data_IF_586820090463
#
_entry.id   IF_586820090463
#
_cell.length_a   1.000
_cell.length_b   1.000
_cell.length_c   1.000
_cell.angle_alpha   90.00
_cell.angle_beta   90.00
_cell.angle_gamma   90.00
#
_symmetry.space_group_name_H-M   'P 1'
#
loop_
_entity.id
_entity.type
_entity.pdbx_description
1 polymer ?
#
# COMPACT_ATOMS: atom_id res chain seq x y z
N UNK A 1 -11.09 24.62 -21.86
CA UNK A 1 -12.16 23.98 -21.26
C UNK A 1 -11.79 23.36 -19.95
N UNK A 2 -11.97 24.47 -18.67
CA UNK A 2 -11.43 24.14 -17.49
C UNK A 2 -12.12 22.62 -16.84
N UNK A 3 -11.52 21.65 -17.06
CA UNK A 3 -11.45 19.84 -16.64
C UNK A 3 -12.58 20.21 -15.39
N UNK A 4 -12.94 19.18 -15.24
CA UNK A 4 -14.13 19.28 -13.85
C UNK A 4 -13.04 18.69 -12.61
N UNK A 5 -12.67 19.38 -11.30
CA UNK A 5 -12.48 18.87 -10.42
C UNK A 5 -12.24 18.02 -9.72
N UNK A 6 -13.43 17.38 -9.91
CA UNK A 6 -14.40 16.35 -9.52
C UNK A 6 -13.77 14.60 -10.27
N UNK A 7 -14.03 15.26 -11.81
CA UNK A 7 -13.30 14.09 -13.13
C UNK A 7 -11.70 13.79 -12.59
N UNK A 8 -11.47 14.55 -12.35
CA UNK A 8 -9.94 14.75 -12.45
C UNK A 8 -9.09 14.06 -10.88
N UNK A 9 -10.17 14.53 -9.91
CA UNK A 9 -10.02 13.09 -8.44
C UNK A 9 -10.15 12.13 -9.19
N UNK A 10 -11.39 11.55 -10.00
CA UNK A 10 -11.63 10.20 -10.26
C UNK A 10 -10.59 9.66 -11.09
N UNK A 11 -9.81 10.80 -11.95
CA UNK A 11 -8.87 10.00 -12.74
C UNK A 11 -7.47 9.28 -11.78
N UNK A 12 -7.06 10.09 -10.68
CA UNK A 12 -6.07 10.21 -9.83
C UNK A 12 -6.43 9.01 -8.77
N UNK A 13 -7.69 8.78 -8.66
CA UNK A 13 -7.69 7.47 -7.64
C UNK A 13 -7.82 6.59 -8.81
N UNK A 14 -8.04 6.13 -10.25
CA UNK A 14 -7.66 5.13 -10.87
C UNK A 14 -6.24 4.84 -11.20
N UNK A 15 -5.64 5.79 -11.32
CA UNK A 15 -4.36 6.18 -11.35
C UNK A 15 -3.28 5.58 -10.12
N UNK A 16 -3.69 5.49 -8.59
CA UNK A 16 -3.49 4.98 -7.59
C UNK A 16 -3.80 3.84 -7.31
N UNK A 17 -5.22 3.61 -7.74
CA UNK A 17 -5.62 1.81 -8.05
C UNK A 17 -4.33 0.93 -8.66
N UNK A 18 -3.64 1.76 -9.99
CA UNK A 18 -2.82 0.79 -11.17
C UNK A 18 -1.76 0.59 -10.56
N UNK A 19 -1.40 1.98 -9.53
CA UNK A 19 0.32 1.95 -8.66
C UNK A 19 -0.26 0.85 -7.78
N UNK A 20 -0.98 1.49 -6.54
CA UNK A 20 -0.95 -0.17 -5.59
C UNK A 20 -0.83 -1.56 -6.25
N UNK A 21 -2.01 -1.87 -7.49
CA UNK A 21 -1.95 -2.81 -7.90
C UNK A 21 -0.12 -3.70 -8.77
N UNK A 22 0.20 -2.64 -8.92
CA UNK A 22 1.86 -2.59 -9.84
C UNK A 22 2.93 -2.63 -8.15
N UNK A 23 2.56 -2.54 -7.36
CA UNK A 23 3.06 -1.99 -6.30
C UNK A 23 4.32 -0.87 -6.72
N UNK A 24 3.90 -0.32 -7.17
CA UNK A 24 4.79 1.52 -7.58
C UNK A 24 4.79 2.26 -6.85
N UNK A 25 5.62 1.86 -5.58
CA UNK A 25 5.50 3.11 -4.34
C UNK A 25 5.66 5.19 -5.08
N UNK A 26 6.86 4.84 -5.70
CA UNK A 26 6.70 6.20 -6.59
C UNK A 26 5.83 7.17 -6.84
N UNK A 27 5.04 5.96 -8.29
CA UNK A 27 3.86 6.70 -8.56
C UNK A 27 2.53 6.48 -7.87
N UNK A 28 2.43 6.20 -6.91
CA UNK A 28 1.44 6.21 -5.41
C UNK A 28 1.80 7.15 -4.97
N UNK A 29 2.85 7.76 -4.46
CA UNK A 29 3.80 8.93 -3.71
C UNK A 29 3.00 10.04 -4.68
N UNK A 30 3.36 10.17 -6.04
CA UNK A 30 2.76 11.46 -6.82
C UNK A 30 1.29 11.51 -7.20
N UNK A 31 0.82 10.34 -7.06
CA UNK A 31 -0.36 10.25 -6.84
C UNK A 31 -1.46 11.00 -5.16
N UNK A 32 -0.62 10.87 -4.28
CA UNK A 32 -0.87 11.43 -3.15
C UNK A 32 -0.69 12.70 -3.30
N UNK A 33 0.45 13.06 -3.93
CA UNK A 33 0.48 14.53 -3.37
C UNK A 33 -0.14 15.55 -4.47
N UNK A 34 -0.61 14.99 -5.80
CA UNK A 34 -1.44 15.70 -6.90
C UNK A 34 -2.82 15.38 -6.26
N UNK A 35 -3.56 14.05 -5.49
CA UNK A 35 -4.83 14.40 -4.59
C UNK A 35 -4.86 15.34 -3.53
N UNK A 36 -3.78 15.12 -3.30
CA UNK A 36 -3.43 16.72 -1.36
C UNK A 36 -3.78 17.87 -2.28
N UNK A 37 -2.82 18.14 -3.34
CA UNK A 37 -3.17 19.57 -4.11
C UNK A 37 -4.34 19.82 -4.51
N UNK A 38 -4.91 18.98 -4.93
CA UNK A 38 -6.66 18.88 -5.71
C UNK A 38 -7.38 19.20 -4.64
N UNK A 39 -7.59 18.43 -3.28
CA UNK A 39 -8.42 18.81 -2.44
C UNK A 39 -8.08 20.16 -1.64
N UNK A 40 -7.12 21.00 -1.74
CA UNK A 40 -6.64 22.41 -1.48
C UNK A 40 -7.22 23.08 -2.30
N UNK A 41 -8.09 22.57 -3.82
CA UNK A 41 -8.00 23.80 -4.60
C UNK A 41 -9.57 24.31 -4.35
N UNK A 42 -9.54 25.50 -4.15
CA UNK A 42 -11.02 26.27 -3.79
C UNK A 42 -11.71 26.29 -4.49
N UNK A 43 -11.33 26.01 -5.99
CA UNK A 43 -12.76 25.74 -6.40
C UNK A 43 -14.09 24.05 -6.68
N UNK A 44 -12.96 23.25 -5.70
CA UNK A 44 -14.16 21.69 -5.35
C UNK A 44 -15.10 22.35 -4.64
N UNK A 45 -15.12 23.17 -3.99
CA UNK A 45 -16.13 24.15 -3.14
C UNK A 45 -17.56 24.47 -4.03
N UNK A 46 -16.97 25.18 -5.06
CA UNK A 46 -18.28 26.19 -6.47
C UNK A 46 -18.46 24.70 -7.27
N UNK A 47 -17.84 23.68 -7.57
CA UNK A 47 -18.42 22.86 -8.77
C UNK A 47 -18.96 21.78 -8.21
N UNK A 48 -20.10 21.38 -8.90
CA UNK A 48 -21.21 20.53 -8.19
C UNK A 48 -20.86 19.29 -8.86
N UNK A 49 -20.86 18.16 -7.93
CA UNK A 49 -20.71 17.19 -7.73
C UNK A 49 -21.77 16.57 -8.17
N UNK A 50 -21.74 15.86 -9.30
CA UNK A 50 -23.06 14.74 -9.79
C UNK A 50 -22.58 13.45 -9.23
N UNK A 51 -23.93 12.84 -8.56
CA UNK A 51 -24.53 11.50 -7.74
C UNK A 51 -24.02 10.47 -8.08
N UNK A 52 -23.39 10.41 -9.43
CA UNK A 52 -22.71 9.19 -10.44
C UNK A 52 -21.51 9.88 -10.12
N UNK A 53 -20.91 10.87 -10.40
CA UNK A 53 -19.39 10.80 -9.86
C UNK A 53 -19.09 11.04 -8.37
N UNK A 54 -20.04 10.76 -7.44
CA UNK A 54 -19.75 10.97 -6.21
C UNK A 54 -19.41 9.65 -5.45
N UNK A 55 -20.56 8.65 -6.79
CA UNK A 55 -20.25 7.20 -6.29
C UNK A 55 -19.15 6.87 -6.11
N UNK A 56 -18.92 7.05 -7.96
CA UNK A 56 -17.28 6.35 -8.47
C UNK A 56 -15.78 7.11 -7.37
N UNK A 57 -16.38 7.74 -7.35
CA UNK A 57 -15.37 8.48 -6.31
C UNK A 57 -14.89 7.48 -4.87
N UNK A 58 -16.04 7.57 -4.24
CA UNK A 58 -16.50 6.71 -3.02
C UNK A 58 -15.91 5.29 -3.16
N UNK A 59 -16.36 4.61 -4.10
CA UNK A 59 -16.39 3.63 -4.55
C UNK A 59 -14.56 3.27 -4.99
N UNK A 60 -14.01 3.85 -5.38
CA UNK A 60 -12.68 3.99 -5.78
C UNK A 60 -12.20 4.21 -4.62
N UNK A 61 -12.33 5.23 -3.38
CA UNK A 61 -11.44 5.24 -2.47
C UNK A 61 -11.68 4.10 -1.49
N UNK A 62 -12.78 3.78 -1.55
CA UNK A 62 -13.06 1.94 -0.59
C UNK A 62 -12.00 1.19 -0.75
N UNK A 63 -12.34 0.72 -2.53
CA UNK A 63 -11.40 -0.39 -3.33
C UNK A 63 -10.17 0.24 -2.97
N UNK A 64 -9.41 1.38 -3.12
CA UNK A 64 -7.74 1.39 -2.96
C UNK A 64 -7.77 1.25 -1.40
N UNK A 65 -8.36 1.58 -0.24
CA UNK A 65 -8.20 1.50 1.05
C UNK A 65 -7.95 -0.08 1.39
N UNK A 66 -8.98 -0.50 0.39
CA UNK A 66 -9.21 -2.04 0.75
C UNK A 66 -7.41 -3.00 0.26
N UNK A 67 -7.16 -2.64 -0.96
CA UNK A 67 -5.95 -2.94 -1.67
C UNK A 67 -4.49 -2.88 -0.69
N UNK A 68 -4.39 -1.47 -0.08
CA UNK A 68 -3.56 -0.95 0.57
C UNK A 68 -3.19 -2.06 2.15
N UNK A 69 -4.91 -2.29 2.57
CA UNK A 69 -5.19 -2.80 3.86
C UNK A 69 -4.64 -4.28 3.15
N UNK A 70 -5.25 -4.91 2.46
CA UNK A 70 -4.73 -6.17 1.90
C UNK A 70 -2.91 -6.62 1.74
N UNK A 71 -2.26 -5.16 0.93
CA UNK A 71 -1.24 -5.36 0.87
C UNK A 71 -0.07 -5.47 2.43
N UNK A 72 -0.43 -4.59 3.16
CA UNK A 72 -0.09 -4.31 4.81
C UNK A 72 -0.34 -5.97 5.33
N UNK A 73 -1.11 -6.27 5.25
CA UNK A 73 -1.53 -7.34 6.45
C UNK A 73 -0.86 -8.82 5.47
N UNK A 74 -0.39 -8.69 4.52
CA UNK A 74 0.60 -9.63 2.98
C UNK A 74 2.45 -8.93 3.84
N UNK A 75 2.57 -8.11 3.74
CA UNK A 75 3.85 -7.69 4.47
C UNK A 75 3.91 -8.04 6.06
N UNK A 76 3.31 -7.87 6.61
CA UNK A 76 3.33 -8.24 8.09
C UNK A 76 3.12 -9.38 8.51
N UNK A 77 2.51 -10.47 7.62
CA UNK A 77 2.43 -11.93 7.12
C UNK A 77 4.04 -12.32 7.23
N UNK A 78 4.22 -11.76 5.80
CA UNK A 78 5.53 -11.99 5.50
C UNK A 78 6.96 -11.77 6.77
N UNK A 79 6.41 -10.78 6.98
CA UNK A 79 7.63 -10.18 8.13
C UNK A 79 7.67 -11.28 9.40
N UNK A 80 6.52 -11.90 9.49
CA UNK A 80 5.92 -12.48 10.56
C UNK A 80 6.89 -13.82 10.47
N UNK A 81 6.40 -14.47 9.12
CA UNK A 81 7.31 -15.75 8.45
C UNK A 81 8.67 -15.85 8.33
N UNK A 82 9.54 -14.59 8.05
CA UNK A 82 10.53 -14.62 7.54
C UNK A 82 10.92 -14.31 9.22
N UNK A 83 10.30 -13.73 9.80
CA UNK A 83 11.25 -13.68 11.36
C UNK A 83 11.10 -14.86 12.70
N UNK A 84 10.39 -15.73 11.84
CA UNK A 84 9.95 -17.48 12.82
C UNK A 84 11.03 -18.25 11.89
N UNK A 85 11.74 -17.93 10.82
CA UNK A 85 12.47 -18.99 10.48
C UNK A 85 14.34 -18.28 10.38
N UNK A 86 13.80 -17.19 10.39
CA UNK A 86 15.25 -16.31 10.52
C UNK A 86 15.59 -15.96 11.90
N UNK A 87 14.80 -15.77 12.56
CA UNK A 87 15.45 -16.20 14.38
C UNK A 87 15.85 -17.21 14.67
N UNK A 88 17.21 -17.19 14.69
CA UNK A 88 17.87 -18.34 15.92
C UNK A 88 17.58 -18.71 16.74
N UNK A 89 17.20 -20.16 16.94
CA UNK A 89 16.55 -20.16 17.69
C UNK A 89 17.96 -20.56 18.59
N UNK A 90 18.71 -19.82 19.21
CA UNK A 90 20.00 -19.33 20.12
C UNK A 90 19.02 -20.66 21.27
N UNK A 91 19.65 -21.33 21.73
CA UNK A 91 19.37 -22.18 22.47
C UNK A 91 20.80 -22.65 23.56
N UNK A 92 20.76 -21.89 24.19
CA UNK A 92 21.44 -22.15 25.03
C UNK A 92 21.78 -23.44 26.21
N UNK A 93 22.75 -24.20 26.32
CA UNK A 93 22.91 -25.33 26.98
C UNK A 93 22.53 -24.92 28.40
N UNK A 94 22.76 -26.19 29.47
CA UNK A 94 23.25 -25.49 30.80
C UNK A 94 24.40 -25.53 31.44
N UNK A 95 25.28 -25.37 30.26
CA UNK A 95 26.50 -25.06 30.70
C UNK A 95 26.75 -23.50 30.30
N UNK A 96 26.32 -22.59 29.36
CA UNK A 96 26.22 -21.67 28.46
C UNK A 96 26.78 -21.31 27.27
N UNK A 97 27.16 -22.59 27.17
CA UNK A 97 27.56 -22.26 25.60
C UNK A 97 26.48 -22.20 24.57
N UNK A 98 26.84 -21.44 23.39
CA UNK A 98 25.53 -21.19 22.29
C UNK A 98 25.96 -22.26 21.48
N UNK A 99 25.08 -23.03 21.41
CA UNK A 99 24.47 -24.00 19.97
C UNK A 99 23.85 -22.83 19.37
N UNK A 100 24.19 -22.55 18.05
CA UNK A 100 23.88 -22.06 16.97
C UNK A 100 23.20 -23.50 16.25
N UNK A 101 22.00 -23.11 16.68
CA UNK A 101 21.37 -24.38 15.69
C UNK A 101 21.22 -23.56 13.90
N UNK A 102 22.21 -24.36 13.39
CA UNK A 102 22.29 -24.09 12.12
C UNK A 102 20.51 -23.71 11.51
N UNK A 103 20.47 -22.33 11.38
CA UNK A 103 19.26 -22.45 10.14
C UNK A 103 19.60 -23.27 9.09
N UNK A 104 18.90 -23.72 8.80
CA UNK A 104 18.72 -23.91 7.08
C UNK A 104 18.54 -23.07 6.38
N UNK A 105 20.15 -22.83 5.45
CA UNK A 105 19.47 -22.33 4.70
C UNK A 105 19.23 -22.55 3.39
N UNK A 106 17.80 -22.65 3.07
CA UNK A 106 17.06 -22.87 1.84
C UNK A 106 18.34 -22.05 0.83
N UNK A 107 19.23 -23.32 0.22
CA UNK A 107 19.73 -23.47 -1.18
C UNK A 107 18.41 -23.22 -1.78
N UNK A 108 18.12 -22.07 -2.53
CA UNK A 108 17.64 -21.88 -3.78
C UNK A 108 18.43 -21.49 -4.53
N UNK A 109 18.89 -22.68 -5.64
CA UNK A 109 19.22 -22.27 -6.76
C UNK A 109 18.45 -22.12 -7.71
N UNK A 110 19.03 -21.11 -8.33
CA UNK A 110 18.12 -20.60 -9.33
C UNK A 110 18.97 -20.51 -10.48
#
# INVERSE_FOLDING_TARGET
MKRNPWERLAEILETERKAIIAGNIEELLECLKEKEKLLKDPSLKTTPLTPDLREKITFLTQHNQMLLKAGLAFIEEAYRFLGQHFSSKISYNPRGDLKAGRGEFLNLEV
#
